data_IF_663277842435
#
_entry.id   IF_663277842435
#
_cell.length_a   1.000
_cell.length_b   1.000
_cell.length_c   1.000
_cell.angle_alpha   90.00
_cell.angle_beta   90.00
_cell.angle_gamma   90.00
#
_symmetry.space_group_name_H-M   'P 1'
#
loop_
_entity.id
_entity.type
_entity.pdbx_description
1 polymer ?
#
# COMPACT_ATOMS: atom_id res chain seq x y z
N UNK A 1 10.08 35.80 1.94
CA UNK A 1 9.99 34.52 2.04
C UNK A 1 11.12 33.92 2.29
N UNK A 2 11.38 33.23 3.10
CA UNK A 2 12.51 32.05 3.83
C UNK A 2 12.82 31.68 2.51
N UNK A 3 13.98 31.37 1.55
CA UNK A 3 14.79 30.80 0.51
C UNK A 3 14.01 29.28 1.09
N UNK A 4 13.00 28.50 -0.26
CA UNK A 4 12.32 27.25 0.24
C UNK A 4 14.01 26.21 -0.07
N UNK A 5 13.95 25.41 0.53
CA UNK A 5 15.71 24.69 0.45
C UNK A 5 15.09 23.83 -0.90
N UNK A 6 16.05 23.81 -1.65
CA UNK A 6 15.82 22.70 -2.75
C UNK A 6 15.59 21.65 -2.74
N UNK A 7 14.43 20.79 -3.31
CA UNK A 7 13.82 19.62 -2.70
C UNK A 7 15.15 18.89 -3.44
N UNK A 8 15.10 17.42 -2.64
CA UNK A 8 16.61 17.28 -3.40
C UNK A 8 15.90 16.00 -4.06
N UNK A 9 16.22 14.61 -4.96
CA UNK A 9 16.09 14.16 -5.93
C UNK A 9 15.45 12.70 -5.25
N UNK A 10 16.44 12.32 -3.92
CA UNK A 10 15.70 11.43 -3.45
C UNK A 10 15.25 11.85 -1.57
N UNK A 11 14.37 11.07 -1.19
CA UNK A 11 13.78 11.58 0.19
C UNK A 11 13.69 10.28 0.68
N UNK A 12 14.74 10.01 1.26
CA UNK A 12 14.56 8.39 2.09
C UNK A 12 13.55 8.22 3.31
N UNK A 13 12.54 7.84 3.22
CA UNK A 13 11.13 7.83 4.79
C UNK A 13 11.61 6.81 5.78
N UNK A 14 11.22 7.37 6.84
CA UNK A 14 11.47 6.56 7.97
C UNK A 14 10.33 5.45 8.89
N UNK A 15 10.31 4.41 8.08
CA UNK A 15 8.68 3.61 8.64
C UNK A 15 8.22 3.89 10.29
N UNK A 16 7.09 3.70 9.96
CA UNK A 16 6.43 4.24 11.45
C UNK A 16 5.53 2.69 11.58
N UNK A 17 6.00 1.89 12.45
CA UNK A 17 6.09 0.71 13.06
C UNK A 17 4.50 0.98 14.38
N UNK A 18 3.44 -0.16 13.97
CA UNK A 18 2.68 -0.59 14.61
C UNK A 18 2.51 -2.30 14.91
N UNK A 19 2.19 -2.03 16.32
CA UNK A 19 2.36 -2.95 16.97
C UNK A 19 0.51 -3.57 17.31
N UNK A 20 -0.06 -4.72 16.10
CA UNK A 20 -1.38 -5.17 16.71
C UNK A 20 -1.08 -6.54 17.43
N UNK A 21 -2.22 -7.09 17.85
CA UNK A 21 -1.97 -8.51 18.03
C UNK A 21 -1.95 -9.36 16.81
N UNK A 22 -2.46 -9.10 15.86
CA UNK A 22 -2.15 -10.13 14.70
C UNK A 22 -0.75 -9.96 14.12
N UNK A 23 0.12 -9.47 14.47
CA UNK A 23 1.36 -8.82 14.20
C UNK A 23 2.35 -10.01 14.14
N UNK A 24 3.35 -10.54 13.04
CA UNK A 24 4.25 -11.22 13.31
C UNK A 24 5.42 -10.56 13.75
N UNK A 25 7.31 -11.16 13.27
CA UNK A 25 8.64 -10.80 13.35
C UNK A 25 8.91 -10.82 12.82
N UNK A 26 8.81 -10.46 11.37
CA UNK A 26 9.52 -10.38 9.82
C UNK A 26 9.70 -9.19 9.88
N UNK A 27 9.06 -7.87 10.16
CA UNK A 27 9.26 -6.38 10.43
C UNK A 27 10.60 -5.84 11.18
N UNK A 28 9.96 -6.18 12.27
CA UNK A 28 11.54 -5.46 13.58
C UNK A 28 12.07 -7.09 14.25
N UNK A 29 13.18 -7.63 13.45
CA UNK A 29 13.54 -9.12 14.00
C UNK A 29 14.15 -8.27 15.48
N UNK A 30 13.58 -9.33 16.23
CA UNK A 30 13.97 -8.80 17.72
C UNK A 30 12.79 -8.03 18.42
N UNK A 31 12.58 -7.55 18.04
CA UNK A 31 11.03 -7.28 18.77
C UNK A 31 9.49 -8.99 19.37
N UNK A 32 8.73 -8.22 19.70
CA UNK A 32 7.66 -9.22 20.81
C UNK A 32 6.85 -9.63 19.36
N UNK A 33 6.25 -8.59 18.42
CA UNK A 33 5.30 -8.78 17.29
C UNK A 33 5.03 -7.17 16.43
N UNK A 34 5.47 -7.11 15.56
CA UNK A 34 5.18 -5.84 14.60
C UNK A 34 4.06 -6.26 13.69
N UNK A 35 2.91 -5.31 13.76
CA UNK A 35 2.20 -5.72 12.57
C UNK A 35 1.93 -4.82 11.18
N UNK A 36 2.32 -3.68 11.28
CA UNK A 36 2.35 -2.67 10.34
C UNK A 36 3.56 -2.13 10.42
N UNK A 37 4.24 -1.84 9.28
CA UNK A 37 5.48 -0.43 9.12
C UNK A 37 4.70 0.11 8.25
N UNK A 38 4.34 1.55 8.07
CA UNK A 38 3.72 2.50 7.41
C UNK A 38 4.94 3.33 6.55
N UNK A 39 5.13 2.58 5.26
CA UNK A 39 6.68 3.49 4.77
C UNK A 39 6.44 4.45 3.53
N UNK A 40 5.03 4.92 3.57
CA UNK A 40 4.61 6.16 2.66
C UNK A 40 3.48 6.22 3.21
N UNK A 41 3.43 7.61 3.87
CA UNK A 41 2.21 8.11 4.44
C UNK A 41 2.12 9.83 4.32
N UNK A 42 1.37 10.56 4.52
CA UNK A 42 1.17 12.11 4.47
C UNK A 42 1.70 12.73 5.52
N UNK A 43 1.97 11.92 7.13
CA UNK A 43 2.49 11.85 8.63
C UNK A 43 3.73 11.12 8.27
N UNK A 44 4.16 10.40 7.04
CA UNK A 44 5.81 9.93 7.65
C UNK A 44 6.56 10.78 6.98
N UNK A 45 7.79 10.74 7.70
CA UNK A 45 8.76 11.83 7.91
C UNK A 45 10.34 11.18 6.70
N UNK A 46 10.91 12.09 6.30
CA UNK A 46 11.95 11.86 5.95
C UNK A 46 13.27 11.83 6.56
N UNK A 47 14.06 10.64 6.44
CA UNK A 47 14.66 9.84 7.46
C UNK A 47 15.62 10.97 7.57
N UNK A 48 16.82 11.47 6.20
CA UNK A 48 17.98 12.55 6.73
C UNK A 48 18.05 13.16 5.33
N UNK A 49 18.92 14.43 5.08
CA UNK A 49 19.05 14.97 4.13
C UNK A 49 18.36 16.37 4.29
N UNK A 50 18.17 17.82 3.43
CA UNK A 50 17.90 18.68 3.47
C UNK A 50 16.67 18.60 4.09
N UNK A 51 15.24 17.84 3.88
CA UNK A 51 14.55 17.68 4.25
C UNK A 51 14.06 16.90 5.57
N UNK A 52 15.17 16.40 6.08
CA UNK A 52 15.22 15.61 7.01
C UNK A 52 14.24 16.41 8.37
N UNK A 53 12.98 15.20 9.17
CA UNK A 53 12.08 15.61 10.16
C UNK A 53 11.03 16.43 9.38
N UNK A 54 10.92 16.63 8.34
CA UNK A 54 9.45 16.55 7.21
C UNK A 54 8.63 16.11 7.05
N UNK A 55 7.53 15.72 7.08
CA UNK A 55 6.37 14.99 6.75
C UNK A 55 5.83 14.76 4.97
N UNK A 56 5.68 14.32 4.64
CA UNK A 56 5.05 14.67 3.37
C UNK A 56 3.92 15.25 2.72
N UNK A 57 3.27 15.57 3.96
CA UNK A 57 2.26 16.55 3.87
C UNK A 57 2.70 18.12 3.71
N UNK A 58 3.70 17.93 4.92
CA UNK A 58 4.76 20.03 4.30
C UNK A 58 4.95 19.76 3.58
N UNK A 59 5.62 18.93 2.93
CA UNK A 59 6.50 19.06 1.29
C UNK A 59 5.45 18.91 0.70
N UNK A 60 4.53 18.51 0.71
CA UNK A 60 3.42 18.29 -0.50
C UNK A 60 2.93 20.08 -0.56
N UNK A 61 2.39 20.53 0.34
CA UNK A 61 2.10 22.23 0.80
C UNK A 61 3.19 22.66 0.60
N UNK A 62 4.48 22.44 0.74
CA UNK A 62 5.76 23.46 0.34
C UNK A 62 5.92 23.25 -1.19
N UNK A 63 5.93 22.38 -1.63
CA UNK A 63 6.28 21.68 -3.30
C UNK A 63 5.34 21.78 -4.27
N UNK A 64 3.72 21.64 -3.53
CA UNK A 64 3.37 21.14 -4.38
C UNK A 64 3.37 20.29 -5.79
N UNK A 65 3.06 20.46 -6.82
CA UNK A 65 3.62 20.04 -8.29
C UNK A 65 4.79 19.83 -8.52
N UNK A 66 5.66 20.42 -7.79
CA UNK A 66 6.98 19.99 -8.40
C UNK A 66 7.66 18.39 -7.24
N UNK A 67 7.11 18.20 -6.28
CA UNK A 67 6.86 16.85 -5.13
C UNK A 67 5.94 16.11 -6.15
N UNK A 68 4.73 16.26 -6.44
CA UNK A 68 3.51 15.10 -6.45
C UNK A 68 3.17 14.95 -8.07
N UNK A 69 3.47 16.38 -8.74
CA UNK A 69 2.99 16.59 -10.14
C UNK A 69 2.08 17.20 -10.39
N UNK A 70 1.83 17.53 -11.39
CA UNK A 70 0.77 18.95 -11.58
C UNK A 70 -0.77 18.16 -11.67
N UNK A 71 -0.87 16.92 -12.41
CA UNK A 71 -2.21 16.41 -12.28
C UNK A 71 -2.72 16.31 -10.85
N UNK A 72 -1.53 15.12 -10.11
CA UNK A 72 -1.71 14.69 -8.96
C UNK A 72 -2.31 15.82 -7.73
N UNK A 73 -1.58 16.63 -8.07
CA UNK A 73 -1.66 17.93 -6.76
C UNK A 73 -2.99 18.64 -7.39
N UNK A 74 -3.55 18.88 -8.62
CA UNK A 74 -4.94 18.76 -8.82
C UNK A 74 -6.04 18.11 -8.67
N UNK A 75 -6.00 16.81 -8.52
CA UNK A 75 -6.93 15.54 -7.81
C UNK A 75 -7.20 16.05 -6.22
N UNK A 76 -5.54 16.09 -5.30
CA UNK A 76 -5.59 15.34 -3.81
C UNK A 76 -5.20 17.32 -3.33
N UNK A 77 -5.15 18.04 -4.07
CA UNK A 77 -4.20 19.38 -3.53
C UNK A 77 -2.94 19.20 -2.37
N UNK A 78 -3.04 19.18 -1.21
CA UNK A 78 -1.67 19.85 -0.27
C UNK A 78 -1.88 18.19 0.43
N UNK A 79 -2.94 16.92 0.53
CA UNK A 79 -2.98 15.95 0.61
C UNK A 79 -2.04 14.91 0.04
N UNK A 80 -0.91 13.91 0.46
CA UNK A 80 -0.26 12.95 -0.11
C UNK A 80 -1.19 12.00 -0.54
N UNK A 81 -1.15 11.20 -2.06
CA UNK A 81 -2.24 10.43 -2.11
C UNK A 81 -2.46 9.27 -2.14
N UNK A 82 -1.08 8.51 -1.77
CA UNK A 82 -0.87 7.20 -0.94
C UNK A 82 -0.68 6.94 -0.01
N UNK A 83 -1.29 6.00 0.92
CA UNK A 83 -0.81 5.11 1.55
C UNK A 83 -0.29 3.72 1.85
N UNK A 84 1.27 3.54 1.85
CA UNK A 84 1.95 2.43 1.75
C UNK A 84 2.21 1.50 3.16
N UNK A 85 2.00 0.22 3.08
CA UNK A 85 2.27 -0.61 4.27
C UNK A 85 3.53 -1.64 3.91
N UNK A 86 3.90 -2.20 5.14
CA UNK A 86 4.18 -3.79 5.28
C UNK A 86 3.27 -4.31 6.24
N UNK A 87 3.16 -4.78 5.76
CA UNK A 87 2.19 -5.68 7.06
C UNK A 87 2.69 -7.19 6.83
N UNK A 88 3.12 -7.65 8.16
CA UNK A 88 3.56 -9.25 8.67
C UNK A 88 2.22 -9.74 9.34
N UNK A 89 1.44 -10.78 8.96
CA UNK A 89 0.17 -11.54 9.36
C UNK A 89 0.47 -12.47 10.41
N UNK A 90 0.75 -12.50 11.43
CA UNK A 90 0.24 -13.33 12.13
C UNK A 90 -0.91 -14.25 12.46
N UNK A 91 -1.68 -14.02 12.92
CA UNK A 91 -2.92 -14.54 12.65
C UNK A 91 -3.93 -13.37 11.50
N UNK A 92 -5.37 -13.75 11.95
CA UNK A 92 -6.16 -13.28 10.85
C UNK A 92 -6.31 -11.33 11.07
N UNK A 93 -6.44 -11.04 9.83
CA UNK A 93 -6.87 -9.67 10.10
C UNK A 93 -8.48 -9.87 10.70
N UNK A 94 -9.29 -8.99 10.48
CA UNK A 94 -10.39 -8.74 10.69
C UNK A 94 -11.08 -8.49 8.82
N UNK A 95 -12.20 -9.28 9.16
CA UNK A 95 -13.07 -8.92 7.71
C UNK A 95 -13.39 -8.06 7.59
N UNK A 96 -13.43 -7.55 6.82
CA UNK A 96 -13.51 -5.66 6.37
C UNK A 96 -14.20 -5.72 4.98
N UNK A 97 -14.34 -4.53 4.61
CA UNK A 97 -14.56 -3.88 3.48
C UNK A 97 -14.73 -2.24 3.82
N UNK A 98 -14.42 -1.87 2.26
CA UNK A 98 -14.24 -0.01 2.05
C UNK A 98 -14.75 0.49 1.32
N UNK A 99 -15.37 1.90 1.24
CA UNK A 99 -15.71 2.42 0.64
C UNK A 99 -15.22 2.97 -0.68
N UNK A 100 -15.68 3.32 -1.53
CA UNK A 100 -15.42 4.58 -2.84
C UNK A 100 -15.77 5.49 -2.17
N UNK A 101 -14.84 6.64 -3.10
CA UNK A 101 -14.25 8.25 -2.56
C UNK A 101 -16.42 8.60 -2.42
N UNK A 102 -16.87 8.61 -3.03
CA UNK A 102 -18.32 9.17 -2.94
C UNK A 102 -18.74 8.30 -1.67
N UNK A 103 -18.94 7.35 -1.59
CA UNK A 103 -19.59 6.99 -0.26
C UNK A 103 -18.92 7.42 1.14
N UNK A 104 -17.27 7.34 1.01
CA UNK A 104 -16.59 7.59 1.89
C UNK A 104 -17.09 9.58 2.22
N UNK A 105 -17.20 9.93 1.39
CA UNK A 105 -17.51 11.58 1.76
C UNK A 105 -19.30 11.71 2.25
N UNK A 106 -20.11 10.24 1.47
CA UNK A 106 -20.88 10.31 2.38
C UNK A 106 -21.57 9.84 3.57
N UNK A 107 -20.48 8.81 3.91
CA UNK A 107 -20.59 8.52 5.32
C UNK A 107 -20.06 9.53 6.22
N UNK A 108 -18.92 9.57 6.17
CA UNK A 108 -17.71 10.35 6.92
C UNK A 108 -17.27 11.99 6.90
N UNK A 109 -17.94 12.50 5.91
CA UNK A 109 -17.83 13.85 5.45
C UNK A 109 -16.82 14.62 4.57
N UNK A 110 -17.01 15.23 4.55
CA UNK A 110 -15.77 16.18 3.23
C UNK A 110 -14.60 15.55 4.00
N UNK A 111 -13.59 15.55 2.84
CA UNK A 111 -11.86 15.61 3.19
C UNK A 111 -11.59 13.88 3.23
N UNK A 112 -12.73 12.93 3.61
CA UNK A 112 -12.29 11.02 3.57
C UNK A 112 -12.02 10.95 2.10
N UNK A 113 -11.01 9.61 1.75
CA UNK A 113 -11.21 9.08 0.65
C UNK A 113 -11.28 7.68 0.69
N UNK A 114 -12.07 7.15 -0.46
CA UNK A 114 -12.52 6.09 -0.39
C UNK A 114 -10.84 4.85 -0.20
N UNK A 115 -11.06 3.43 -0.61
CA UNK A 115 -10.05 2.57 -0.55
C UNK A 115 -9.66 1.65 -1.43
N UNK A 116 -9.09 2.03 -2.15
CA UNK A 116 -9.09 1.22 -3.59
C UNK A 116 -7.40 0.67 -2.50
N UNK A 117 -7.41 -0.55 -2.84
CA UNK A 117 -5.66 -1.17 -2.95
C UNK A 117 -5.12 -2.10 -3.81
N UNK A 118 -3.95 -2.47 -3.65
CA UNK A 118 -3.59 -3.63 -4.36
C UNK A 118 -2.59 -4.24 -3.07
N UNK A 119 -2.65 -5.75 -3.22
CA UNK A 119 -1.60 -6.36 -2.26
C UNK A 119 -0.59 -7.18 -3.15
N UNK A 120 0.92 -6.70 -2.92
CA UNK A 120 1.39 -7.71 -3.53
C UNK A 120 2.86 -8.69 -2.06
N UNK A 121 2.69 -10.23 -2.39
CA UNK A 121 2.68 -10.94 -0.96
C UNK A 121 4.21 -11.15 -1.51
N UNK A 122 5.06 -10.44 -0.46
CA UNK A 122 6.59 -10.39 -0.36
C UNK A 122 6.99 -11.70 -0.18
N UNK A 123 5.82 -12.48 1.09
CA UNK A 123 6.43 -14.17 1.64
C UNK A 123 5.15 -14.56 2.02
N UNK A 124 4.78 -16.09 1.76
CA UNK A 124 4.00 -16.71 2.20
C UNK A 124 4.29 -18.04 3.11
N UNK A 125 3.78 -18.91 3.93
CA UNK A 125 3.78 -19.88 4.51
C UNK A 125 3.23 -20.62 3.77
N UNK A 126 3.66 -21.89 3.95
CA UNK A 126 2.25 -23.01 3.21
C UNK A 126 1.10 -22.61 3.54
N UNK A 127 -0.34 -22.88 2.54
CA UNK A 127 -1.25 -22.92 3.24
C UNK A 127 -1.66 -21.31 3.80
N UNK A 128 -1.02 -20.37 3.55
CA UNK A 128 -1.37 -19.14 3.39
C UNK A 128 -2.58 -18.63 2.47
N UNK A 129 -3.34 -17.87 2.71
CA UNK A 129 -5.11 -17.71 1.81
C UNK A 129 -5.35 -15.95 2.52
N UNK A 130 -6.32 -15.52 1.72
CA UNK A 130 -6.55 -14.55 2.05
C UNK A 130 -8.14 -14.61 1.85
N UNK A 131 -9.14 -13.88 2.53
CA UNK A 131 -10.60 -13.78 2.49
C UNK A 131 -10.38 -12.13 1.28
N UNK A 132 -11.32 -12.41 -0.14
CA UNK A 132 -11.07 -11.83 -1.26
C UNK A 132 -12.89 -11.71 -2.15
N UNK A 133 -13.19 -11.28 -1.81
CA UNK A 133 -14.86 -12.02 -2.30
C UNK A 133 -15.78 -12.62 -1.25
N UNK A 134 -16.51 -12.75 -2.03
CA UNK A 134 -17.82 -13.96 -1.04
C UNK A 134 -18.03 -15.09 -2.51
N UNK A 135 -18.30 -16.46 -1.95
CA UNK A 135 -18.85 -17.47 -2.77
C UNK A 135 -19.29 -16.82 -4.53
N UNK A 136 -19.13 -17.38 -5.17
CA UNK A 136 -20.25 -17.04 -6.69
C UNK A 136 -21.43 -17.99 -6.46
N UNK A 137 -22.69 -16.53 -6.46
CA UNK A 137 -23.90 -17.49 -6.05
C UNK A 137 -24.98 -16.65 -4.76
N UNK A 138 -23.87 -16.14 -4.09
CA UNK A 138 -24.45 -15.66 -3.01
C UNK A 138 -25.13 -14.31 -3.38
N UNK A 139 -26.48 -14.53 -3.01
CA UNK A 139 -27.22 -13.20 -2.81
C UNK A 139 -27.13 -12.32 -1.97
N UNK A 140 -27.79 -10.63 -2.16
CA UNK A 140 -27.52 -9.55 -1.76
C UNK A 140 -28.64 -10.42 -0.29
N UNK A 141 -29.75 -10.32 -0.18
CA UNK A 141 -30.32 -11.32 1.36
C UNK A 141 -29.66 -11.82 2.21
N UNK A 142 -28.72 -13.16 1.90
CA UNK A 142 -28.25 -13.93 2.12
C UNK A 142 -27.02 -13.37 2.81
N UNK A 143 -25.95 -12.25 1.99
CA UNK A 143 -24.56 -11.62 2.61
C UNK A 143 -25.22 -10.95 3.32
N UNK A 144 -26.48 -10.08 3.42
CA UNK A 144 -26.45 -9.07 4.79
C UNK A 144 -26.63 -9.64 5.74
N UNK A 145 -27.65 -10.77 5.65
CA UNK A 145 -28.16 -11.67 6.96
C UNK A 145 -26.57 -11.99 7.84
N UNK A 146 -25.70 -12.98 7.07
CA UNK A 146 -24.69 -13.37 7.29
C UNK A 146 -24.02 -12.26 7.81
N UNK A 147 -23.79 -10.73 7.16
CA UNK A 147 -22.79 -9.67 7.91
C UNK A 147 -23.57 -9.37 9.19
N UNK A 148 -24.92 -9.00 9.53
CA UNK A 148 -25.92 -8.94 10.63
C UNK A 148 -25.67 -9.79 11.99
N UNK A 149 -25.73 -11.03 11.45
CA UNK A 149 -25.35 -12.01 12.53
C UNK A 149 -23.73 -12.97 12.89
N UNK A 150 -22.94 -11.76 12.26
CA UNK A 150 -21.55 -12.24 12.34
C UNK A 150 -21.10 -13.67 11.90
N UNK A 151 -21.91 -14.32 10.56
CA UNK A 151 -21.74 -15.53 10.19
C UNK A 151 -20.88 -15.71 8.72
N UNK A 152 -20.32 -14.44 8.50
CA UNK A 152 -20.05 -13.88 7.31
C UNK A 152 -18.93 -14.50 6.55
N UNK A 153 -18.07 -15.88 7.70
CA UNK A 153 -17.08 -16.71 7.63
C UNK A 153 -17.44 -17.91 6.40
N UNK A 154 -18.95 -18.02 6.06
CA UNK A 154 -19.32 -19.52 5.69
C UNK A 154 -19.65 -18.68 4.06
N UNK A 155 -19.45 -17.66 3.83
CA UNK A 155 -20.21 -16.80 2.37
C UNK A 155 -18.79 -16.32 1.62
N UNK A 156 -17.74 -16.15 2.74
CA UNK A 156 -16.35 -15.72 2.28
C UNK A 156 -15.49 -16.39 1.50
N UNK A 157 -15.27 -15.82 -0.07
CA UNK A 157 -13.93 -16.91 -1.05
C UNK A 157 -12.95 -16.66 -0.11
N UNK A 158 -11.95 -17.53 0.03
CA UNK A 158 -10.65 -17.48 0.06
C UNK A 158 -9.64 -18.04 -0.98
N UNK A 159 -8.99 -17.44 -1.32
CA UNK A 159 -8.05 -17.30 -2.40
C UNK A 159 -6.34 -18.01 -1.67
N UNK A 160 -5.81 -18.63 -2.04
CA UNK A 160 -4.53 -19.13 -1.75
C UNK A 160 -3.26 -17.95 -2.55
N UNK A 161 -2.53 -17.72 -1.50
CA UNK A 161 -1.67 -17.17 -2.41
C UNK A 161 -0.03 -17.55 -2.00
N UNK A 162 0.73 -16.92 -2.95
CA UNK A 162 2.25 -17.12 -2.86
C UNK A 162 2.98 -16.16 -2.92
N UNK A 163 4.15 -15.84 -2.56
CA UNK A 163 5.51 -15.07 -3.18
C UNK A 163 5.00 -14.75 -4.58
N UNK A 164 5.05 -13.02 -4.32
CA UNK A 164 5.23 -12.92 -5.59
C UNK A 164 3.48 -12.75 -6.26
N UNK A 165 2.87 -12.74 -6.00
CA UNK A 165 0.93 -12.67 -6.31
C UNK A 165 0.92 -11.37 -5.91
N UNK A 166 0.30 -10.76 -6.98
CA UNK A 166 -0.33 -9.71 -6.83
C UNK A 166 -2.06 -9.41 -6.78
N UNK A 167 -2.83 -8.88 -5.91
CA UNK A 167 -4.12 -9.01 -5.51
C UNK A 167 -4.27 -7.14 -5.70
N UNK A 168 -5.75 -7.40 -6.84
CA UNK A 168 -6.09 -5.63 -6.45
C UNK A 168 -7.34 -5.67 -6.18
N UNK A 169 -7.77 -5.12 -5.03
CA UNK A 169 -8.94 -5.03 -4.16
C UNK A 169 -9.42 -3.90 -5.06
N UNK A 170 -10.94 -3.75 -5.51
CA UNK A 170 -12.02 -2.80 -5.22
C UNK A 170 -12.94 -2.20 -4.38
N UNK A 171 -12.93 -1.25 -4.05
CA UNK A 171 -14.39 -0.76 -3.28
C UNK A 171 -15.46 -1.86 -3.06
N UNK A 172 -15.61 -2.02 -2.00
CA UNK A 172 -16.73 -3.02 -1.48
C UNK A 172 -16.41 -4.28 -2.00
N UNK A 173 -15.15 -4.39 -1.77
CA UNK A 173 -14.92 -6.22 -2.20
C UNK A 173 -14.40 -6.50 -0.49
N UNK A 174 -15.55 -7.36 -0.10
CA UNK A 174 -15.24 -8.20 1.55
C UNK A 174 -13.88 -8.82 1.60
N UNK A 175 -13.08 -8.80 2.59
CA UNK A 175 -11.82 -9.29 2.50
C UNK A 175 -10.60 -8.78 3.78
N UNK A 176 -9.83 -10.07 4.01
CA UNK A 176 -9.34 -10.40 5.25
C UNK A 176 -7.49 -10.93 4.52
N UNK A 177 -6.82 -10.36 4.96
CA UNK A 177 -5.54 -10.92 5.26
C UNK A 177 -5.44 -11.82 6.00
N UNK A 178 -4.84 -13.40 5.78
CA UNK A 178 -4.69 -14.24 6.91
C UNK A 178 -3.25 -14.56 7.32
N UNK A 179 -3.23 -15.93 8.12
CA UNK A 179 -1.71 -15.94 8.68
C UNK A 179 -0.95 -16.13 7.73
N UNK A 180 0.89 -15.95 8.08
CA UNK A 180 1.66 -16.61 7.75
C UNK A 180 1.81 -15.61 6.04
N UNK A 181 1.52 -14.47 5.70
CA UNK A 181 1.73 -13.51 4.99
C UNK A 181 2.90 -12.22 4.96
N UNK A 182 3.26 -11.99 4.37
CA UNK A 182 3.85 -11.19 4.46
C UNK A 182 3.30 -9.80 3.38
N UNK A 183 3.11 -8.65 3.24
CA UNK A 183 2.31 -8.17 1.99
C UNK A 183 2.82 -6.85 1.99
N UNK A 184 2.89 -6.16 0.68
CA UNK A 184 3.35 -4.81 0.54
C UNK A 184 1.84 -3.98 -0.13
N UNK A 185 0.94 -3.47 1.04
CA UNK A 185 -0.10 -2.58 0.56
C UNK A 185 -0.04 -1.66 -0.15
N UNK A 186 -0.42 -1.23 -1.41
CA UNK A 186 -0.20 -0.01 -1.98
C UNK A 186 -1.68 0.52 -2.11
N UNK A 187 -2.22 1.64 -1.66
CA UNK A 187 -3.71 2.35 -1.75
C UNK A 187 -3.86 3.49 -1.52
N UNK A 188 -5.01 4.02 -1.67
CA UNK A 188 -5.58 5.50 -1.68
C UNK A 188 -4.90 6.16 -0.02
N UNK A 189 -4.66 7.24 -0.04
CA UNK A 189 -4.34 8.06 1.50
C UNK A 189 -5.66 7.87 2.28
N UNK A 190 -6.14 6.58 3.02
CA UNK A 190 -7.24 6.48 3.63
C UNK A 190 -7.06 5.34 4.68
N UNK A 191 -7.23 5.07 5.67
CA UNK A 191 -7.21 4.58 7.21
C UNK A 191 -8.34 4.28 7.24
N UNK A 192 -8.97 4.54 6.50
CA UNK A 192 -10.48 4.37 6.55
C UNK A 192 -11.31 2.42 6.20
N UNK A 193 -11.37 2.07 7.79
CA UNK A 193 -12.02 0.72 7.65
C UNK A 193 -13.07 -0.01 8.07
N UNK A 194 -14.23 -0.19 7.29
CA UNK A 194 -15.22 -0.96 8.19
C UNK A 194 -15.25 -2.03 8.13
N UNK A 195 -15.14 -2.53 9.14
CA UNK A 195 -15.09 -4.33 9.93
C UNK A 195 -16.35 -4.32 9.98
N UNK A 196 -16.06 -6.27 9.25
CA UNK A 196 -17.68 -6.43 9.14
C UNK A 196 -17.48 -7.86 10.47
N UNK A 197 -16.58 -8.38 10.68
CA UNK A 197 -16.28 -9.33 11.91
C UNK A 197 -14.79 -9.24 11.94
N UNK A 198 -14.56 -10.15 13.33
CA UNK A 198 -13.35 -9.94 13.70
C UNK A 198 -13.16 -11.63 14.65
N UNK A 199 -13.62 -12.18 14.10
CA UNK A 199 -13.33 -13.33 14.92
C UNK A 199 -13.72 -14.21 16.19
N UNK A 200 -14.33 -13.40 16.78
CA UNK A 200 -15.05 -13.54 18.04
C UNK A 200 -14.08 -12.92 19.29
N UNK A 201 -12.99 -11.89 18.61
CA UNK A 201 -11.51 -11.18 19.54
C UNK A 201 -12.78 -9.92 20.54
N UNK A 202 -12.02 -10.09 21.45
CA UNK A 202 -13.03 -9.05 22.40
C UNK A 202 -13.25 -7.92 21.89
N UNK A 203 -14.27 -6.89 22.19
CA UNK A 203 -14.64 -5.33 21.44
C UNK A 203 -14.10 -4.93 22.06
N UNK A 204 -12.92 -3.60 21.54
CA UNK A 204 -12.40 -2.53 22.07
C UNK A 204 -12.59 -1.57 21.03
N UNK A 205 -12.54 0.03 21.94
CA UNK A 205 -12.77 0.89 20.78
C UNK A 205 -12.21 0.99 19.82
N UNK A 206 -10.73 0.38 19.73
CA UNK A 206 -10.12 -0.03 18.72
C UNK A 206 -10.75 -0.77 17.46
N UNK A 207 -11.28 -1.60 17.97
CA UNK A 207 -11.61 -3.15 17.28
C UNK A 207 -13.08 -3.05 16.85
N UNK A 208 -13.83 -1.92 17.01
CA UNK A 208 -15.44 -1.84 16.61
C UNK A 208 -15.80 -2.05 15.12
N UNK A 209 -16.73 -3.00 15.59
CA UNK A 209 -17.63 -3.76 14.18
C UNK A 209 -18.38 -2.23 13.49
N UNK A 210 -18.48 -2.66 11.86
CA UNK A 210 -19.32 -1.32 11.58
C UNK A 210 -20.37 -1.38 10.61
N UNK A 211 -21.16 -2.60 11.09
CA UNK A 211 -21.94 -3.48 10.15
C UNK A 211 -22.93 -2.48 9.44
N UNK A 212 -23.76 -1.14 10.21
CA UNK A 212 -24.41 -0.80 8.61
C UNK A 212 -23.89 -0.14 7.94
N UNK A 213 -22.60 0.53 7.94
CA UNK A 213 -21.62 0.95 7.11
C UNK A 213 -21.10 0.21 6.00
N UNK A 214 -20.73 -1.63 6.29
CA UNK A 214 -20.46 -2.54 6.12
C UNK A 214 -21.06 -3.16 5.13
N UNK A 215 -22.85 -2.95 5.33
CA UNK A 215 -23.90 -3.63 4.53
C UNK A 215 -24.03 -2.15 3.44
N UNK A 216 -23.77 -1.11 3.40
CA UNK A 216 -24.01 -0.14 2.57
C UNK A 216 -22.86 0.01 1.13
N UNK A 217 -21.70 -0.24 1.73
CA UNK A 217 -20.77 -0.69 0.91
C UNK A 217 -20.41 -2.16 0.05
N UNK A 218 -20.60 -3.24 0.92
CA UNK A 218 -20.64 -4.73 0.52
C UNK A 218 -20.99 -4.45 -1.23
N UNK A 219 -20.65 -5.42 -1.76
CA UNK A 219 -20.47 -5.92 -2.90
C UNK A 219 -20.90 -7.57 -3.24
N UNK A 220 -21.80 -8.19 -2.97
CA UNK A 220 -21.79 -9.34 -3.54
C UNK A 220 -21.07 -10.02 -4.45
N UNK A 221 -21.01 -9.27 -5.81
CA UNK A 221 -20.24 -9.55 -6.99
C UNK A 221 -19.14 -8.69 -7.07
N UNK A 222 -18.98 -8.23 -6.17
CA UNK A 222 -16.88 -7.54 -6.16
C UNK A 222 -16.13 -8.90 -5.90
N UNK A 223 -15.51 -9.06 -6.63
CA UNK A 223 -14.26 -9.88 -6.84
C UNK A 223 -12.55 -9.63 -7.44
N UNK A 224 -12.04 -10.18 -6.13
CA UNK A 224 -10.41 -9.35 -6.65
C UNK A 224 -9.70 -10.19 -8.01
N UNK A 225 -8.76 -8.80 -7.93
CA UNK A 225 -8.22 -9.55 -9.54
C UNK A 225 -6.96 -9.76 -8.66
N UNK A 226 -6.29 -11.52 -9.23
CA UNK A 226 -5.36 -12.01 -8.84
C UNK A 226 -4.36 -12.46 -9.91
N UNK A 227 -3.37 -11.65 -10.03
CA UNK A 227 -2.18 -11.86 -10.83
C UNK A 227 -0.76 -11.88 -10.50
N UNK A 228 -0.29 -13.22 -10.44
CA UNK A 228 0.63 -14.28 -10.53
C UNK A 228 1.87 -13.47 -10.57
N UNK A 229 3.05 -13.66 -9.73
CA UNK A 229 4.14 -12.87 -10.13
C UNK A 229 4.20 -13.15 -12.16
N UNK A 230 5.06 -12.13 -12.64
CA UNK A 230 5.36 -12.27 -14.35
C UNK A 230 7.22 -12.50 -14.16
N UNK A 231 6.88 -13.20 -15.33
CA UNK A 231 8.54 -13.63 -15.51
C UNK A 231 9.28 -11.92 -15.77
N UNK A 232 10.58 -12.33 -14.72
CA UNK A 232 11.55 -10.90 -14.25
C UNK A 232 12.08 -11.09 -15.62
N UNK A 233 12.49 -9.71 -15.69
CA UNK A 233 13.77 -9.62 -16.75
C UNK A 233 14.61 -8.37 -16.36
N UNK A 234 16.47 -8.81 -16.85
CA UNK A 234 16.84 -8.25 -16.02
C UNK A 234 17.18 -6.55 -16.06
N UNK A 235 16.65 -5.46 -15.52
CA UNK A 235 17.09 -4.30 -15.93
C UNK A 235 15.64 -3.71 -16.50
N UNK A 236 14.39 -4.60 -16.06
CA UNK A 236 13.15 -3.79 -16.60
C UNK A 236 12.11 -3.63 -15.30
N UNK A 237 11.32 -2.60 -15.95
CA UNK A 237 9.99 -2.33 -15.01
C UNK A 237 9.27 -2.98 -15.97
N UNK A 238 8.07 -3.70 -15.27
CA UNK A 238 7.20 -4.30 -15.67
C UNK A 238 5.46 -4.08 -14.35
N UNK A 239 4.47 -3.88 -15.02
CA UNK A 239 3.48 -3.14 -14.43
C UNK A 239 2.64 -4.35 -13.84
N UNK A 240 2.12 -4.47 -12.43
CA UNK A 240 1.73 -5.51 -11.71
C UNK A 240 -0.03 -5.08 -11.88
N UNK A 241 -0.12 -3.86 -11.44
CA UNK A 241 -1.58 -3.84 -11.71
C UNK A 241 -2.14 -1.82 -11.75
N UNK A 242 -3.28 -1.60 -12.23
CA UNK A 242 -3.26 -0.35 -12.81
C UNK A 242 -4.81 -0.11 -12.23
N UNK A 243 -4.76 1.45 -11.43
CA UNK A 243 -6.27 1.85 -11.15
C UNK A 243 -6.27 3.00 -11.39
N UNK A 244 -7.55 3.89 -11.10
CA UNK A 244 -7.82 5.29 -11.40
C UNK A 244 -6.62 6.20 -10.55
N UNK A 245 -5.99 5.55 -9.53
CA UNK A 245 -5.88 6.21 -8.19
C UNK A 245 -4.15 5.73 -8.30
N UNK A 246 -3.54 5.06 -8.52
CA UNK A 246 -2.03 4.51 -8.53
C UNK A 246 -2.03 3.10 -9.25
N UNK A 247 -0.58 2.95 -9.95
CA UNK A 247 0.10 2.36 -10.79
C UNK A 247 1.10 1.53 -9.37
N UNK A 248 0.99 -0.10 -10.02
CA UNK A 248 1.95 -0.72 -9.13
C UNK A 248 2.81 -1.41 -10.39
N UNK A 249 4.55 -1.44 -9.91
CA UNK A 249 5.29 -2.16 -10.85
C UNK A 249 6.39 -3.01 -10.47
N UNK A 250 6.79 -3.62 -10.91
CA UNK A 250 8.16 -4.62 -10.42
C UNK A 250 9.22 -3.67 -11.02
N UNK A 251 10.13 -3.70 -9.88
CA UNK A 251 11.88 -3.20 -11.02
C UNK A 251 12.67 -4.75 -10.51
N UNK A 252 13.49 -5.14 -11.38
CA UNK A 252 13.75 -6.59 -11.22
C UNK A 252 15.37 -5.90 -11.96
N UNK A 253 16.75 -6.23 -11.77
CA UNK A 253 17.99 -6.37 -12.03
C UNK A 253 19.01 -7.02 -11.02
N UNK A 254 19.57 -8.13 -12.31
CA UNK A 254 20.92 -8.38 -11.19
C UNK A 254 22.21 -7.96 -12.01
N UNK A 255 22.34 -7.17 -12.97
CA UNK A 255 23.73 -6.63 -13.43
C UNK A 255 23.02 -5.57 -14.53
N UNK A 256 21.79 -4.95 -15.12
CA UNK A 256 21.45 -3.66 -15.98
C UNK A 256 20.95 -3.22 -15.11
N UNK A 257 21.63 -1.91 -15.06
CA UNK A 257 20.97 -0.65 -14.67
C UNK A 257 19.90 -0.04 -14.96
N UNK A 258 18.66 0.03 -13.74
CA UNK A 258 17.25 0.21 -14.66
C UNK A 258 17.14 2.17 -15.21
N UNK A 259 17.01 2.12 -16.12
CA UNK A 259 16.62 4.23 -15.65
C UNK A 259 14.98 4.00 -15.73
N UNK A 260 15.03 4.91 -15.30
CA UNK A 260 13.70 5.85 -14.80
C UNK A 260 13.28 7.15 -14.83
N UNK A 261 12.46 7.91 -15.61
CA UNK A 261 11.86 9.17 -15.35
C UNK A 261 10.74 9.54 -14.76
N UNK A 262 10.77 10.49 -13.93
CA UNK A 262 9.23 11.29 -13.72
C UNK A 262 8.31 11.93 -14.21
N UNK A 263 9.11 12.03 -15.75
CA UNK A 263 8.90 13.26 -16.40
C UNK A 263 7.77 14.15 -16.12
N UNK A 264 8.66 14.53 -15.05
CA UNK A 264 7.64 16.15 -14.41
C UNK A 264 6.72 15.62 -14.27
N UNK A 265 5.93 14.54 -14.37
CA UNK A 265 4.14 14.15 -14.20
C UNK A 265 3.60 13.91 -13.14
N UNK A 266 4.46 13.16 -12.35
CA UNK A 266 4.35 12.50 -10.80
C UNK A 266 5.52 12.07 -10.46
N UNK A 267 5.67 11.30 -8.96
CA UNK A 267 6.93 11.07 -8.18
C UNK A 267 6.73 9.70 -8.20
N UNK A 268 7.47 9.29 -7.73
CA UNK A 268 7.84 7.68 -7.67
C UNK A 268 7.81 7.18 -6.22
N UNK A 269 7.05 6.18 -6.09
CA UNK A 269 7.65 5.78 -4.00
C UNK A 269 7.97 4.51 -4.54
N UNK A 270 9.14 4.43 -4.17
CA UNK A 270 10.13 2.96 -4.47
C UNK A 270 10.33 2.39 -3.02
N UNK A 271 9.75 1.12 -3.03
CA UNK A 271 10.37 0.34 -1.95
C UNK A 271 11.37 -1.54 -2.13
N UNK A 272 12.11 -1.05 -1.38
CA UNK A 272 13.17 -2.43 -2.40
C UNK A 272 12.88 -3.61 -1.27
N UNK A 273 11.98 -4.73 -1.92
CA UNK A 273 11.42 -5.88 -1.41
C UNK A 273 12.79 -7.13 -1.10
N UNK A 274 13.24 -7.01 -1.77
CA UNK A 274 14.87 -7.52 -2.00
C UNK A 274 16.16 -7.36 -2.55
N UNK A 275 17.70 -7.99 -2.07
CA UNK A 275 18.61 -7.47 -2.53
C UNK A 275 19.16 -5.66 -1.85
N UNK A 276 19.63 -5.07 -2.56
CA UNK A 276 20.58 -3.92 -2.59
C UNK A 276 20.50 -3.03 -4.02
N UNK A 277 20.53 -1.83 -3.69
CA UNK A 277 20.33 -1.10 -5.20
C UNK A 277 21.04 0.39 -4.68
N UNK A 278 21.46 1.38 -5.98
CA UNK A 278 21.99 2.44 -5.86
C UNK A 278 21.47 3.47 -6.72
N UNK A 279 20.08 4.16 -5.85
CA UNK A 279 19.82 5.38 -7.16
C UNK A 279 21.32 6.14 -7.23
N UNK A 280 20.56 6.62 -8.58
CA UNK A 280 21.65 8.42 -9.25
C UNK A 280 20.90 8.90 -9.89
N UNK A 281 20.63 10.02 -9.44
CA UNK A 281 20.63 11.38 -10.37
C UNK A 281 21.39 12.77 -9.97
N UNK A 282 21.70 12.71 -11.38
CA UNK A 282 22.57 13.67 -11.20
C UNK A 282 24.24 13.69 -10.38
N UNK A 283 24.71 14.33 -9.86
CA UNK A 283 25.20 14.44 -8.28
C UNK A 283 24.88 13.45 -6.82
N UNK A 284 23.19 13.34 -7.13
CA UNK A 284 22.97 12.98 -5.76
C UNK A 284 23.28 11.30 -6.27
N UNK A 285 22.98 10.75 -4.85
CA UNK A 285 23.14 9.52 -4.72
C UNK A 285 22.81 8.62 -3.40
N UNK A 286 21.98 7.90 -3.34
CA UNK A 286 21.26 6.88 -2.63
C UNK A 286 21.89 5.19 -2.65
N UNK A 287 22.22 4.56 -1.36
CA UNK A 287 21.99 3.21 -1.21
C UNK A 287 20.58 3.09 -0.79
N UNK A 288 20.22 2.06 -0.68
CA UNK A 288 19.06 1.04 -0.02
C UNK A 288 19.28 -0.15 0.02
N UNK A 289 18.62 -0.75 0.81
CA UNK A 289 18.87 -2.36 1.35
C UNK A 289 16.97 -2.35 1.61
N UNK A 290 17.17 -4.05 1.58
CA UNK A 290 15.10 -4.27 1.79
C UNK A 290 14.52 -3.57 3.07
N UNK A 291 13.39 -3.14 2.84
CA UNK A 291 12.32 -2.25 3.09
C UNK A 291 12.41 -0.67 3.12
N UNK A 292 14.14 -0.75 2.80
CA UNK A 292 14.35 1.00 2.48
C UNK A 292 13.52 1.58 1.84
N UNK A 293 12.61 2.65 2.01
CA UNK A 293 11.96 3.50 0.86
C UNK A 293 11.84 4.46 0.63
N UNK A 294 11.54 4.98 -0.56
CA UNK A 294 12.40 6.37 -0.78
C UNK A 294 11.12 7.08 -1.87
N UNK A 295 10.88 8.23 -1.71
CA UNK A 295 10.05 9.53 -2.36
C UNK A 295 11.10 10.01 -3.47
N UNK A 296 10.62 9.45 -4.92
CA UNK A 296 11.24 10.82 -5.39
C UNK A 296 10.62 11.65 -6.20
N UNK A 297 10.83 13.06 -5.57
CA UNK A 297 9.66 13.89 -6.55
C UNK A 297 9.82 13.98 -8.04
N UNK A 298 8.47 14.74 -8.05
CA UNK A 298 8.07 14.78 -9.58
C UNK A 298 9.01 15.60 -10.63
N UNK A 299 9.90 16.35 -10.08
CA UNK A 299 10.58 17.55 -10.32
C UNK A 299 12.32 16.92 -10.73
N UNK A 300 12.09 15.46 -10.14
CA UNK A 300 13.63 15.31 -9.99
C UNK A 300 14.14 14.66 -11.77
N UNK A 301 12.91 14.20 -12.62
CA UNK A 301 13.15 14.12 -13.93
C UNK A 301 13.73 12.62 -14.12
N UNK A 302 15.22 11.96 -15.24
CA UNK A 302 15.84 10.92 -15.35
C UNK A 302 16.38 10.67 -13.81
N UNK A 303 16.22 9.07 -13.55
CA UNK A 303 17.40 8.85 -12.48
C UNK A 303 17.78 7.30 -13.05
N UNK A 304 18.37 7.13 -12.12
CA UNK A 304 18.75 5.44 -12.41
C UNK A 304 18.87 4.21 -11.21
N UNK A 305 18.72 3.04 -11.13
CA UNK A 305 18.64 2.15 -10.35
C UNK A 305 20.48 1.40 -10.92
N UNK A 306 20.88 1.24 -10.26
CA UNK A 306 22.47 0.50 -10.58
C UNK A 306 22.35 -0.98 -9.28
N UNK A 307 21.99 -1.89 -9.60
CA UNK A 307 22.25 -3.49 -8.64
C UNK A 307 23.40 -3.43 -8.46
N UNK A 308 23.27 -3.34 -6.91
CA UNK A 308 24.59 -4.02 -5.69
C UNK A 308 24.57 -5.43 -5.48
N UNK A 309 23.73 -6.02 -6.63
CA UNK A 309 23.46 -7.34 -6.47
C UNK A 309 22.33 -7.53 -7.08
N UNK A 310 21.45 -8.84 -7.05
CA UNK A 310 20.69 -9.01 -7.59
C UNK A 310 19.51 -8.48 -6.79
N UNK A 311 18.33 -7.70 -7.15
CA UNK A 311 17.66 -6.81 -6.33
C UNK A 311 15.93 -6.96 -6.86
N UNK A 312 15.00 -6.40 -6.03
CA UNK A 312 13.88 -6.18 -6.60
C UNK A 312 13.00 -5.47 -5.66
N UNK A 313 12.59 -4.49 -6.43
CA UNK A 313 11.86 -2.97 -5.63
C UNK A 313 10.42 -2.78 -6.59
N UNK A 314 9.63 -2.37 -5.60
CA UNK A 314 8.48 -2.02 -5.99
C UNK A 314 7.74 -0.54 -6.15
N UNK A 315 7.66 -0.21 -7.08
CA UNK A 315 6.86 1.13 -8.00
C UNK A 315 5.70 1.76 -7.09
N UNK A 316 5.36 2.50 -6.93
CA UNK A 316 4.18 3.26 -6.89
C UNK A 316 4.24 4.73 -7.63
N UNK A 317 2.93 5.07 -8.33
CA UNK A 317 3.35 6.61 -8.84
C UNK A 317 1.43 6.73 -9.23
N UNK A 318 1.39 7.90 -9.21
CA UNK A 318 -0.47 8.35 -9.58
C UNK A 318 -0.37 9.19 -10.91
#
# INVERSE_FOLDING_TARGET
MPESTPLPAFLLLEPQYRDYVWGGQRLRPGEDFTAEAWVVYEHDHVKSGPCQGQTLAELASLYGPQLVGQSVFQKTGERFPLLIKLLDCAEWLSIQVHPNDEQAVEMEGPGYFGKTEAWHTLDADPGSRIIAGVQPGVKPDALQQAIRDGTIEGLAQYIPLQRGDTVFMRPGTLHALGPGLLIYEVQQTSDLTYRVYDWGRPASEKRKLHIEQSLAVTRHNAQAELTPLPELQDGKEQVLCTSAYFSLSMLSAEKRTVPLDTQAATFHALTVIDGKVRLLAGTESLELARFDTVLVPASTGSYQLQPLGSFRALKSSV
#
